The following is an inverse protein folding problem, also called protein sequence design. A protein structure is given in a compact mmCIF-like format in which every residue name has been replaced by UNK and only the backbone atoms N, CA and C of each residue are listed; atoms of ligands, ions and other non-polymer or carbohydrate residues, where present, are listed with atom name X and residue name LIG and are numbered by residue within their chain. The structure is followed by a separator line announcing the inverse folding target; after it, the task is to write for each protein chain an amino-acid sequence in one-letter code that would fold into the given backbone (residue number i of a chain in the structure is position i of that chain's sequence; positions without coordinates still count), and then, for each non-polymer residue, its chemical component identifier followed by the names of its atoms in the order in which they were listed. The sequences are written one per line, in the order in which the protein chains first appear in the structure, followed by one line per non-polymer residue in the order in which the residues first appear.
data_IF_229763157502
#
_entry.id   IF_229763157502
#
_cell.length_a   1.000
_cell.length_b   1.000
_cell.length_c   1.000
_cell.angle_alpha   90.00
_cell.angle_beta   90.00
_cell.angle_gamma   90.00
#
_symmetry.space_group_name_H-M   'P 1'
#
loop_
_entity.id
_entity.type
_entity.pdbx_description
1 polymer ?
#
# COMPACT_ATOMS: atom_id res chain seq x y z
N UNK A 1 -6.68 9.56 -1.21
CA UNK A 1 -5.73 9.03 -1.96
C UNK A 1 -3.87 9.39 -1.48
N UNK A 2 -3.24 8.77 -1.86
CA UNK A 2 -2.17 8.66 -1.35
C UNK A 2 -1.05 8.33 -2.96
N UNK A 3 -0.14 8.61 -3.19
CA UNK A 3 0.73 8.44 -4.23
C UNK A 3 2.50 8.91 -3.58
N UNK A 4 2.87 7.55 -3.85
CA UNK A 4 4.61 7.42 -3.78
C UNK A 4 5.12 7.38 -4.83
N UNK A 5 5.92 7.46 -5.53
CA UNK A 5 6.98 6.92 -6.29
C UNK A 5 8.58 7.28 -6.27
N UNK A 6 9.25 6.08 -6.55
CA UNK A 6 10.73 5.70 -6.62
C UNK A 6 10.98 5.76 -7.91
N UNK A 7 12.28 6.22 -8.21
CA UNK A 7 13.65 6.26 -9.22
C UNK A 7 13.84 4.75 -9.26
N UNK A 8 14.31 4.24 -10.37
CA UNK A 8 15.75 2.82 -10.25
C UNK A 8 16.59 2.90 -9.46
N UNK A 9 17.36 1.88 -8.64
CA UNK A 9 18.57 2.12 -8.04
C UNK A 9 18.76 0.49 -7.81
N UNK A 10 20.44 0.75 -7.84
CA UNK A 10 21.06 -0.43 -7.34
C UNK A 10 21.33 -0.63 -5.72
N UNK A 11 20.52 -2.09 -5.83
CA UNK A 11 20.75 -2.44 -4.16
C UNK A 11 21.92 -3.73 -4.64
N UNK A 12 22.41 -3.20 -3.37
CA UNK A 12 24.04 -3.75 -2.49
C UNK A 12 23.82 -4.51 -1.83
N UNK A 13 24.18 -5.79 -1.34
CA UNK A 13 23.99 -7.07 -0.52
C UNK A 13 25.55 -7.78 -0.52
N UNK A 14 25.43 -8.46 1.04
CA UNK A 14 26.62 -9.62 0.75
C UNK A 14 26.44 -10.33 -0.14
N UNK A 15 25.19 -11.07 -0.39
CA UNK A 15 25.10 -12.39 -1.51
C UNK A 15 25.13 -11.73 -3.14
N UNK A 16 24.90 -10.40 -3.21
CA UNK A 16 25.35 -9.37 -4.38
C UNK A 16 25.91 -8.63 -4.14
N UNK A 17 27.49 -8.64 -4.39
CA UNK A 17 28.35 -7.93 -4.55
C UNK A 17 28.80 -7.37 -5.58
N UNK A 18 28.36 -7.55 -6.97
CA UNK A 18 28.21 -7.02 -8.07
C UNK A 18 27.09 -5.59 -8.36
N UNK A 19 26.20 -5.99 -6.97
CA UNK A 19 24.98 -5.01 -7.06
C UNK A 19 24.06 -5.73 -7.99
N UNK A 20 22.96 -5.67 -7.73
CA UNK A 20 21.21 -5.46 -8.41
C UNK A 20 20.39 -4.80 -9.00
N UNK A 21 19.84 -4.42 -9.89
CA UNK A 21 19.18 -3.15 -9.95
C UNK A 21 17.88 -3.24 -9.90
N UNK A 22 17.38 -2.78 -9.38
CA UNK A 22 16.07 -2.46 -8.53
C UNK A 22 15.04 -1.46 -9.60
N UNK A 23 14.10 -2.01 -10.24
CA UNK A 23 13.07 -1.04 -11.23
C UNK A 23 12.32 0.18 -10.04
N UNK A 24 12.38 0.68 -10.95
CA UNK A 24 11.08 2.09 -10.04
C UNK A 24 9.77 1.82 -10.58
N UNK A 25 9.21 2.69 -9.76
CA UNK A 25 7.91 2.55 -9.75
C UNK A 25 7.24 3.40 -9.15
N UNK A 26 6.03 3.21 -9.46
CA UNK A 26 4.66 4.56 -8.88
C UNK A 26 3.24 3.88 -8.34
N UNK A 27 3.47 4.21 -7.16
CA UNK A 27 2.51 3.14 -6.41
C UNK A 27 1.28 4.38 -5.92
N UNK A 28 0.09 4.14 -6.11
CA UNK A 28 -1.50 5.16 -5.89
C UNK A 28 -2.09 3.93 -4.84
N UNK A 29 -2.37 4.67 -3.89
CA UNK A 29 -3.43 4.18 -2.51
C UNK A 29 -4.78 4.71 -2.57
N UNK A 30 -5.77 4.28 -2.59
CA UNK A 30 -6.96 5.01 -2.24
C UNK A 30 -7.56 4.48 -0.94
N UNK A 31 -8.42 5.15 -0.45
CA UNK A 31 -9.24 4.59 0.56
C UNK A 31 -10.86 5.58 0.63
N UNK A 32 -11.92 5.06 0.82
CA UNK A 32 -13.14 5.86 1.13
C UNK A 32 -13.63 5.20 2.23
N UNK A 33 -14.54 6.19 3.16
CA UNK A 33 -15.02 6.12 4.34
C UNK A 33 -16.34 6.80 4.24
N UNK A 34 -17.79 6.08 4.68
CA UNK A 34 -18.87 6.22 4.88
C UNK A 34 -19.73 5.68 6.30
N UNK A 35 -20.07 7.35 6.62
CA UNK A 35 -20.48 7.06 8.18
C UNK A 35 -21.98 6.68 7.89
N UNK A 36 -22.54 5.55 9.02
CA UNK A 36 -23.45 5.73 9.24
C UNK A 36 -24.45 6.01 10.36
N UNK A 37 -24.90 7.13 10.99
CA UNK A 37 -25.38 7.42 11.98
C UNK A 37 -26.30 6.98 12.54
N UNK A 38 -27.31 6.08 11.91
CA UNK A 38 -27.72 5.34 12.59
C UNK A 38 -27.74 4.21 13.39
N UNK A 39 -26.37 3.49 13.36
CA UNK A 39 -25.78 2.30 13.62
C UNK A 39 -24.42 2.52 14.67
N UNK A 40 -24.67 4.26 15.24
CA UNK A 40 -23.03 4.95 15.32
C UNK A 40 -21.86 4.24 14.89
N UNK A 41 -22.10 4.15 13.01
CA UNK A 41 -20.50 3.45 12.74
C UNK A 41 -19.94 4.03 11.78
N UNK A 42 -18.40 4.10 11.50
CA UNK A 42 -18.30 4.80 10.11
C UNK A 42 -17.47 3.05 9.29
N UNK A 43 -17.91 2.97 8.15
CA UNK A 43 -17.01 2.18 7.34
C UNK A 43 -16.35 2.62 6.40
N UNK A 44 -15.27 1.80 6.53
CA UNK A 44 -14.05 2.48 5.35
C UNK A 44 -13.67 1.12 4.29
N UNK A 45 -13.41 1.31 3.26
CA UNK A 45 -12.88 0.25 2.43
C UNK A 45 -11.01 1.07 1.66
N UNK A 46 -10.58 0.34 1.28
CA UNK A 46 -9.55 0.75 1.11
C UNK A 46 -8.41 -0.24 0.41
N UNK A 47 -7.41 0.02 -0.56
CA UNK A 47 -6.57 -0.53 -1.59
C UNK A 47 -5.20 0.25 -1.22
N UNK A 48 -4.13 -0.60 -1.31
CA UNK A 48 -2.72 -0.49 -1.27
C UNK A 48 -2.45 -0.50 -2.86
N UNK A 49 -2.03 0.06 -3.64
CA UNK A 49 -1.49 -0.06 -4.99
C UNK A 49 -2.37 -0.42 -5.84
N UNK A 50 -3.21 0.75 -6.10
CA UNK A 50 -4.57 0.73 -6.93
C UNK A 50 -4.16 0.40 -8.05
N UNK A 51 -3.51 0.67 -8.68
CA UNK A 51 -3.07 0.50 -10.18
C UNK A 51 -2.77 -1.52 -9.96
N UNK A 52 -2.39 -2.10 -9.45
CA UNK A 52 -1.69 -3.00 -9.54
C UNK A 52 -0.47 -3.86 -10.28
N UNK A 53 0.28 -3.08 -9.95
CA UNK A 53 1.61 -2.72 -10.30
C UNK A 53 2.39 -3.90 -9.50
N UNK A 54 3.19 -4.78 -10.06
CA UNK A 54 4.04 -5.70 -9.10
C UNK A 54 5.35 -5.42 -9.36
N UNK A 55 5.92 -4.83 -7.71
CA UNK A 55 7.25 -3.91 -7.44
C UNK A 55 8.04 -5.04 -6.40
N UNK A 56 9.15 -4.62 -6.67
CA UNK A 56 10.29 -5.27 -5.18
C UNK A 56 11.10 -4.05 -4.83
N UNK A 57 11.22 -4.12 -3.57
CA UNK A 57 12.05 -3.69 -2.53
C UNK A 57 13.91 -3.88 -2.57
N UNK A 58 13.73 -4.92 -2.93
CA UNK A 58 15.27 -5.12 -2.55
C UNK A 58 15.40 -6.39 -4.04
N UNK A 59 16.51 -6.72 -4.56
CA UNK A 59 17.00 -7.35 -5.64
C UNK A 59 17.12 -8.87 -4.67
N UNK A 60 16.31 -9.94 -5.63
CA UNK A 60 15.80 -11.13 -5.49
C UNK A 60 14.74 -11.21 -4.06
N UNK A 61 14.22 -10.16 -3.57
CA UNK A 61 12.89 -10.00 -2.78
C UNK A 61 11.74 -10.42 -3.82
N UNK A 62 10.87 -11.29 -2.84
CA UNK A 62 9.07 -11.53 -3.27
C UNK A 62 8.44 -9.93 -3.82
N UNK A 63 7.82 -9.85 -4.75
CA UNK A 63 6.64 -9.27 -5.28
C UNK A 63 5.85 -8.60 -4.39
N UNK A 64 5.72 -7.11 -4.44
CA UNK A 64 4.70 -6.71 -3.76
C UNK A 64 3.30 -6.37 -4.85
N UNK A 65 2.30 -7.05 -4.38
CA UNK A 65 1.19 -6.81 -5.12
C UNK A 65 -0.04 -5.79 -4.02
N UNK A 66 -1.21 -5.26 -4.69
CA UNK A 66 -2.09 -4.75 -4.05
C UNK A 66 -3.08 -5.61 -2.44
N UNK A 67 -2.97 -5.07 -1.88
CA UNK A 67 -4.27 -5.57 -0.82
C UNK A 67 -5.18 -4.33 -0.46
N UNK A 68 -6.16 -4.92 -0.27
CA UNK A 68 -7.61 -4.82 -0.35
C UNK A 68 -8.13 -5.15 1.47
N UNK A 69 -9.02 -3.79 1.85
CA UNK A 69 -9.48 -4.31 3.43
C UNK A 69 -10.57 -3.22 3.40
N UNK A 70 -11.02 -3.97 4.65
CA UNK A 70 -12.73 -3.31 4.72
C UNK A 70 -12.40 -3.31 6.31
N UNK A 71 -13.01 -2.12 6.93
CA UNK A 71 -13.01 -1.67 8.12
C UNK A 71 -14.40 -1.24 8.51
N UNK A 72 -14.96 -1.86 10.03
CA UNK A 72 -15.81 -0.88 10.63
C UNK A 72 -15.36 -0.50 11.79
N UNK A 73 -15.70 0.51 12.02
CA UNK A 73 -15.40 1.42 13.42
C UNK A 73 -16.55 1.90 14.08
N UNK A 74 -17.41 1.25 15.04
CA UNK A 74 -18.18 1.69 15.85
C UNK A 74 -17.48 2.57 17.12
N UNK A 75 -18.19 3.85 17.19
CA UNK A 75 -18.23 4.97 18.12
C UNK A 75 -19.13 5.18 19.04
N UNK A 76 -18.66 4.92 19.72
CA UNK A 76 -19.76 5.29 21.34
C UNK A 76 -19.14 6.56 22.67
N UNK A 77 -18.50 7.37 21.78
CA UNK A 77 -18.11 8.31 22.93
C UNK A 77 -18.62 9.26 23.11
N UNK A 78 -19.95 9.99 22.16
CA UNK A 78 -19.69 11.40 22.37
C UNK A 78 -21.81 10.99 22.27
N UNK A 79 -22.68 10.61 23.15
CA UNK A 79 -23.99 10.57 23.25
C UNK A 79 -23.98 10.81 25.02
#
# INVERSE_FOLDING_TARGET
MSARWRSKFTWIATFVPAGGEVGGETVIDGQVSYRVPSLKSTIKAGVNNLLNQSYTQAYGSVDIGSMFYLSITYDSLFY
#
